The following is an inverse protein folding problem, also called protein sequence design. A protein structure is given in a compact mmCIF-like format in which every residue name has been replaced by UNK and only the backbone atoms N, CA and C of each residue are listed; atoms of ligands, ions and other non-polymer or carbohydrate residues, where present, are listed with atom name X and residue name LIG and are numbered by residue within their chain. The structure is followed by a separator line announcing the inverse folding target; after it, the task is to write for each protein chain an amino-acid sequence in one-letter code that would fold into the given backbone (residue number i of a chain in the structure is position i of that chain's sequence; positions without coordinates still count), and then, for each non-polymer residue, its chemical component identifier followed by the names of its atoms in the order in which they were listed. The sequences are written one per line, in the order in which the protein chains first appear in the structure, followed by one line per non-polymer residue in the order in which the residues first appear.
data_IF_057903526986
#
_entry.id   IF_057903526986
#
_cell.length_a   1.000
_cell.length_b   1.000
_cell.length_c   1.000
_cell.angle_alpha   90.00
_cell.angle_beta   90.00
_cell.angle_gamma   90.00
#
_symmetry.space_group_name_H-M   'P 1'
#
loop_
_entity.id
_entity.type
_entity.pdbx_description
1 polymer ?
#
# COMPACT_ATOMS: atom_id res chain seq x y z
N UNK A 1 17.78 1.98 -6.74
CA UNK A 1 16.98 0.85 -5.60
C UNK A 1 18.16 -0.53 -4.92
N UNK A 2 18.08 -0.49 -4.00
CA UNK A 2 19.12 -2.08 -3.45
C UNK A 2 18.33 -3.36 -3.85
N UNK A 3 18.64 -3.74 -4.80
CA UNK A 3 18.81 -5.48 -4.89
C UNK A 3 18.75 -6.15 -3.91
N UNK A 4 17.70 -6.86 -3.31
CA UNK A 4 17.81 -7.69 -1.95
C UNK A 4 18.58 -8.84 -2.63
N UNK A 5 19.65 -9.34 -1.68
CA UNK A 5 20.73 -10.17 -1.65
C UNK A 5 20.81 -11.56 -1.48
N UNK A 6 19.54 -11.61 -1.27
CA UNK A 6 18.73 -13.09 -1.00
C UNK A 6 18.45 -13.64 -2.56
N UNK A 7 19.29 -14.96 -2.72
CA UNK A 7 18.52 -15.59 -3.98
C UNK A 7 17.38 -16.03 -4.18
N UNK A 8 17.03 -16.73 -4.69
CA UNK A 8 15.59 -17.50 -5.32
C UNK A 8 15.82 -18.91 -4.67
N UNK A 9 17.41 -19.01 -4.11
CA UNK A 9 17.42 -20.67 -3.74
C UNK A 9 17.33 -20.51 -2.07
N UNK A 10 17.52 -19.17 -1.68
CA UNK A 10 17.36 -19.08 -0.12
C UNK A 10 16.13 -19.08 0.05
N UNK A 11 15.39 -18.04 -0.70
CA UNK A 11 14.10 -17.77 -0.24
C UNK A 11 13.60 -19.75 0.12
N UNK A 12 13.73 -20.25 -1.59
CA UNK A 12 12.80 -21.40 -1.39
C UNK A 12 12.73 -22.47 0.10
N UNK A 13 14.63 -22.35 0.63
CA UNK A 13 14.75 -23.17 1.61
C UNK A 13 14.46 -22.97 2.76
N UNK A 14 14.10 -21.58 2.68
CA UNK A 14 13.27 -20.91 3.96
C UNK A 14 12.26 -21.21 4.77
N UNK A 15 11.72 -21.97 3.93
CA UNK A 15 10.36 -22.32 4.12
C UNK A 15 9.01 -21.16 4.53
N UNK A 16 9.63 -19.75 4.22
CA UNK A 16 8.92 -18.59 4.73
C UNK A 16 8.21 -18.10 3.49
N UNK A 17 6.83 -17.60 3.57
CA UNK A 17 6.35 -16.52 2.94
C UNK A 17 6.96 -15.30 2.04
N UNK A 18 6.89 -15.19 1.11
CA UNK A 18 7.88 -13.73 0.32
C UNK A 18 6.62 -13.07 -0.11
N UNK A 19 7.14 -11.44 0.28
CA UNK A 19 6.44 -10.52 -0.61
C UNK A 19 7.65 -9.55 -1.04
N UNK A 20 7.34 -9.25 -2.03
CA UNK A 20 8.40 -7.76 -2.46
C UNK A 20 7.73 -6.58 -2.99
N UNK A 21 8.40 -5.55 -3.35
CA UNK A 21 7.87 -4.59 -3.30
C UNK A 21 8.96 -4.03 -4.63
N UNK A 22 8.25 -3.37 -5.28
CA UNK A 22 9.03 -3.00 -6.70
C UNK A 22 8.31 -1.95 -6.76
N UNK A 23 8.63 -0.67 -7.70
CA UNK A 23 8.12 0.73 -8.67
C UNK A 23 7.69 0.25 -9.97
N UNK A 24 6.96 0.82 -10.39
CA UNK A 24 6.12 0.57 -11.77
C UNK A 24 5.65 2.00 -12.06
N UNK A 25 6.70 1.99 -13.20
CA UNK A 25 6.46 3.68 -14.13
C UNK A 25 5.93 3.60 -15.06
N UNK A 26 5.50 2.46 -15.63
CA UNK A 26 4.01 1.93 -16.81
C UNK A 26 3.90 0.46 -17.34
N UNK A 27 3.37 0.74 -18.15
CA UNK A 27 2.40 -0.30 -18.65
C UNK A 27 3.86 -1.18 -19.07
N UNK A 28 4.45 -0.60 -19.78
CA UNK A 28 5.90 -1.70 -20.58
C UNK A 28 6.69 -2.57 -19.48
N UNK A 29 7.16 -1.64 -18.09
CA UNK A 29 7.59 -2.17 -17.19
C UNK A 29 6.50 -3.77 -16.16
N UNK A 30 5.44 -3.38 -16.45
CA UNK A 30 4.24 -4.72 -15.70
C UNK A 30 5.21 -5.89 -15.82
N UNK A 31 4.84 -6.58 -17.04
CA UNK A 31 5.14 -8.09 -17.32
C UNK A 31 6.72 -8.42 -17.16
N UNK A 32 7.97 -7.04 -17.55
CA UNK A 32 8.93 -7.62 -16.92
C UNK A 32 9.05 -8.32 -15.57
N UNK A 33 8.89 -6.91 -14.72
CA UNK A 33 9.16 -6.70 -13.10
C UNK A 33 8.24 -8.15 -12.41
N UNK A 34 6.82 -8.77 -13.17
CA UNK A 34 6.07 -9.10 -12.13
C UNK A 34 6.86 -10.86 -12.64
N UNK A 35 7.55 -10.90 -13.61
CA UNK A 35 8.08 -12.09 -14.21
C UNK A 35 9.47 -12.15 -13.46
N UNK A 36 10.36 -11.20 -13.52
CA UNK A 36 11.19 -11.23 -12.27
C UNK A 36 11.28 -11.43 -11.22
N UNK A 37 9.81 -11.13 -10.43
CA UNK A 37 9.98 -11.50 -9.09
C UNK A 37 9.17 -12.51 -9.26
N UNK A 38 8.22 -13.24 -9.26
CA UNK A 38 8.12 -14.25 -9.60
C UNK A 38 8.99 -15.68 -9.83
N UNK A 39 10.36 -15.26 -10.70
CA UNK A 39 11.18 -16.15 -10.56
C UNK A 39 12.22 -16.08 -9.21
N UNK A 40 11.98 -15.20 -8.52
CA UNK A 40 12.46 -15.47 -6.91
C UNK A 40 11.40 -16.43 -5.95
N UNK A 41 10.69 -16.51 -6.40
CA UNK A 41 9.69 -17.45 -5.71
C UNK A 41 8.63 -16.41 -4.97
N UNK A 42 8.85 -15.49 -4.81
CA UNK A 42 7.67 -14.09 -4.55
C UNK A 42 6.08 -14.26 -5.21
N UNK A 43 4.81 -14.61 -4.59
CA UNK A 43 3.76 -14.05 -5.36
C UNK A 43 3.04 -13.22 -4.64
N UNK A 44 3.64 -12.78 -3.35
CA UNK A 44 2.81 -11.73 -2.93
C UNK A 44 3.47 -10.14 -3.61
N UNK A 45 2.97 -9.41 -3.78
CA UNK A 45 3.72 -8.17 -4.63
C UNK A 45 2.92 -6.66 -3.87
N UNK A 46 3.63 -5.62 -3.40
CA UNK A 46 3.41 -4.28 -3.01
C UNK A 46 3.99 -3.12 -4.56
N UNK A 47 3.34 -2.82 -5.01
CA UNK A 47 3.45 -1.86 -6.20
C UNK A 47 3.77 -0.65 -5.84
N UNK A 48 4.61 0.09 -5.92
CA UNK A 48 4.44 1.95 -5.77
C UNK A 48 4.32 2.12 -7.32
N UNK A 49 3.18 2.82 -7.50
CA UNK A 49 2.61 2.71 -9.06
C UNK A 49 2.48 3.88 -9.23
N UNK A 50 3.28 4.39 -10.31
CA UNK A 50 3.40 6.17 -11.26
C UNK A 50 3.76 7.13 -10.43
N UNK A 51 3.89 8.11 -10.71
CA UNK A 51 4.68 9.26 -9.95
C UNK A 51 3.35 9.88 -9.69
N UNK A 52 3.48 11.43 -8.81
CA UNK A 52 2.04 12.48 -8.33
C UNK A 52 1.68 12.57 -9.04
N UNK A 53 2.25 12.91 -10.33
CA UNK A 53 1.85 14.40 -11.42
C UNK A 53 0.95 13.39 -11.72
N UNK A 54 0.99 11.64 -11.98
CA UNK A 54 -0.26 11.21 -13.10
C UNK A 54 -1.52 11.20 -12.63
N UNK A 55 -2.05 12.03 -13.74
CA UNK A 55 -3.88 11.82 -13.86
C UNK A 55 -4.59 10.24 -13.28
N UNK A 56 -5.61 10.37 -12.66
CA UNK A 56 -6.24 9.65 -12.49
C UNK A 56 -6.76 8.46 -13.79
N UNK A 57 -6.82 9.31 -15.10
CA UNK A 57 -7.13 8.76 -16.25
C UNK A 57 -5.52 7.23 -16.65
N UNK A 58 -4.65 8.12 -16.59
CA UNK A 58 -3.73 7.37 -16.98
C UNK A 58 -3.46 6.35 -15.50
N UNK A 59 -3.33 6.17 -14.69
CA UNK A 59 -3.25 5.81 -13.34
C UNK A 59 -4.16 4.78 -13.28
N UNK A 60 -5.56 4.92 -13.47
CA UNK A 60 -6.84 3.69 -13.80
C UNK A 60 -6.02 2.57 -15.20
N UNK A 61 -6.05 3.19 -16.07
CA UNK A 61 -5.24 2.42 -17.57
C UNK A 61 -4.18 1.00 -16.75
N UNK A 62 -3.39 1.82 -16.31
CA UNK A 62 -1.99 1.39 -15.31
C UNK A 62 -2.47 0.28 -14.48
N UNK A 63 -3.21 0.40 -13.35
CA UNK A 63 -3.76 -0.73 -12.58
C UNK A 63 -4.20 -1.75 -12.98
N UNK A 64 -5.02 -1.17 -14.02
CA UNK A 64 -5.81 -2.26 -15.30
C UNK A 64 -4.77 -3.42 -15.44
N UNK A 65 -3.85 -2.68 -16.35
CA UNK A 65 -3.15 -3.65 -16.90
C UNK A 65 -2.53 -4.24 -16.18
N UNK A 66 -2.01 -3.86 -14.87
CA UNK A 66 -1.44 -4.48 -13.81
C UNK A 66 -2.08 -5.87 -13.02
N UNK A 67 -3.14 -5.11 -12.29
CA UNK A 67 -4.14 -6.69 -12.39
C UNK A 67 -4.40 -7.77 -13.14
N UNK A 68 -4.51 -7.57 -14.88
CA UNK A 68 -4.81 -8.19 -15.95
C UNK A 68 -3.92 -9.77 -16.24
N UNK A 69 -1.98 -8.39 -15.34
CA UNK A 69 -0.94 -9.67 -15.67
C UNK A 69 -0.87 -10.05 -14.38
N UNK A 70 -1.14 -9.37 -12.79
CA UNK A 70 -0.87 -10.63 -12.18
C UNK A 70 -1.58 -11.66 -12.17
N UNK A 71 -2.50 -11.35 -12.28
CA UNK A 71 -3.60 -12.60 -12.70
C UNK A 71 -3.29 -13.60 -13.79
N UNK A 72 -3.04 -13.32 -14.72
CA UNK A 72 -2.10 -14.26 -15.58
C UNK A 72 -0.60 -14.71 -15.05
N UNK A 73 -0.25 -14.38 -14.04
CA UNK A 73 1.11 -14.89 -13.61
C UNK A 73 0.49 -15.41 -12.53
N UNK A 74 -0.65 -15.78 -11.99
CA UNK A 74 -0.88 -16.15 -10.63
C UNK A 74 -0.33 -15.60 -9.20
N UNK A 75 -0.47 -13.97 -9.43
CA UNK A 75 0.28 -13.32 -8.35
C UNK A 75 -0.86 -12.73 -7.87
N UNK A 76 -0.50 -12.20 -6.39
CA UNK A 76 -1.03 -11.55 -5.67
C UNK A 76 -0.46 -10.03 -5.57
N UNK A 77 -0.81 -9.20 -6.26
CA UNK A 77 -0.70 -7.73 -6.70
C UNK A 77 -1.75 -6.52 -5.77
N UNK A 78 -1.15 -6.00 -4.95
CA UNK A 78 -1.59 -4.60 -4.32
C UNK A 78 -0.97 -3.66 -4.76
N UNK A 79 -1.46 -2.10 -4.87
CA UNK A 79 -0.85 -1.26 -5.19
C UNK A 79 -0.95 0.06 -4.04
N UNK A 80 0.51 0.50 -3.46
CA UNK A 80 0.81 0.76 -2.61
C UNK A 80 -0.16 2.46 -2.38
N UNK A 81 -0.75 2.84 -1.15
CA UNK A 81 -0.54 4.11 -0.38
C UNK A 81 0.81 4.36 -0.49
N UNK A 82 1.45 5.68 -1.25
CA UNK A 82 2.47 6.02 -1.17
C UNK A 82 3.14 7.30 -1.53
N UNK A 83 3.89 8.33 -1.00
CA UNK A 83 4.33 9.49 -1.38
C UNK A 83 4.95 9.60 -2.35
N UNK A 84 4.74 10.35 -3.07
CA UNK A 84 5.51 10.87 -4.80
C UNK A 84 4.62 9.72 -5.72
N UNK A 85 3.82 9.05 -5.33
CA UNK A 85 3.24 7.98 -6.15
C UNK A 85 1.34 8.83 -6.77
N UNK A 86 0.99 7.78 -7.71
CA UNK A 86 -0.30 8.17 -8.30
C UNK A 86 -1.11 8.12 -7.20
N UNK A 87 -1.11 7.46 -5.73
CA UNK A 87 -1.81 7.36 -4.40
C UNK A 87 -1.55 8.41 -3.51
N UNK A 88 -0.86 8.70 -3.28
CA UNK A 88 -0.10 9.73 -2.51
C UNK A 88 -1.09 10.70 -1.22
N UNK A 89 -1.96 10.80 -1.83
CA UNK A 89 -3.37 11.21 -0.96
C UNK A 89 -4.40 10.74 -0.79
N UNK A 90 -5.57 10.84 -0.15
CA UNK A 90 -6.75 10.18 0.22
C UNK A 90 -7.59 10.71 -1.51
N UNK A 91 -7.88 11.37 -1.55
CA UNK A 91 -8.33 11.85 -2.52
C UNK A 91 -8.07 10.79 -4.21
N UNK A 92 -6.43 10.80 -4.30
CA UNK A 92 -5.89 10.53 -5.17
C UNK A 92 -6.09 9.12 -5.58
N UNK A 93 -5.99 8.47 -4.00
CA UNK A 93 -6.38 6.80 -3.72
C UNK A 93 -7.95 6.40 -3.87
N UNK A 94 -8.64 7.08 -3.77
CA UNK A 94 -10.18 6.87 -3.79
C UNK A 94 -10.28 7.07 -5.20
N UNK A 95 -10.25 7.96 -6.13
CA UNK A 95 -10.45 8.25 -7.78
C UNK A 95 -9.86 7.09 -8.31
N UNK A 96 -8.36 6.23 -7.78
CA UNK A 96 -8.21 5.38 -8.95
C UNK A 96 -9.23 4.20 -8.50
N UNK A 97 -9.13 4.13 -7.07
CA UNK A 97 -9.67 2.60 -6.79
C UNK A 97 -11.27 2.95 -7.41
N UNK A 98 -12.37 3.98 -7.35
CA UNK A 98 -13.62 4.14 -7.93
C UNK A 98 -13.40 3.95 -9.21
N UNK A 99 -12.38 4.76 -10.32
CA UNK A 99 -12.19 4.53 -11.78
C UNK A 99 -12.21 3.21 -11.91
N UNK A 100 -11.28 2.38 -11.05
CA UNK A 100 -10.99 1.10 -11.06
C UNK A 100 -12.28 0.47 -11.35
N UNK A 101 -13.43 0.20 -10.17
CA UNK A 101 -14.14 -0.34 -9.68
C UNK A 101 -15.28 -0.49 -11.15
N UNK A 102 -15.31 0.95 -11.44
CA UNK A 102 -16.32 1.13 -12.14
C UNK A 102 -16.31 0.44 -13.52
N UNK A 103 -15.11 0.60 -14.21
CA UNK A 103 -14.86 -0.48 -15.49
C UNK A 103 -14.32 -1.66 -15.20
N UNK A 104 -13.75 -2.35 -14.01
CA UNK A 104 -13.55 -3.96 -13.56
C UNK A 104 -14.42 -4.42 -12.80
N UNK A 105 -15.35 -3.72 -12.65
CA UNK A 105 -16.57 -4.52 -11.82
C UNK A 105 -16.40 -5.02 -10.71
N UNK A 106 -15.08 -5.07 -10.24
CA UNK A 106 -13.87 -5.57 -8.90
C UNK A 106 -13.41 -4.29 -8.02
N UNK A 107 -13.33 -4.45 -7.02
CA UNK A 107 -12.40 -3.71 -5.81
C UNK A 107 -10.78 -3.60 -6.51
N UNK A 108 -10.07 -2.62 -6.72
CA UNK A 108 -8.83 -2.47 -6.19
C UNK A 108 -8.01 -2.89 -5.10
N UNK A 109 -7.33 -3.66 -4.98
CA UNK A 109 -6.65 -4.00 -3.85
C UNK A 109 -5.11 -3.20 -3.68
N UNK A 110 -5.57 -2.52 -2.42
CA UNK A 110 -4.36 -1.64 -2.09
C UNK A 110 -3.57 -2.22 -0.91
N UNK A 111 -2.51 -1.92 -0.56
CA UNK A 111 -1.25 -1.67 0.10
C UNK A 111 -1.64 -0.71 1.18
N UNK A 112 -1.79 -0.38 2.40
CA UNK A 112 -2.09 0.61 3.02
C UNK A 112 -1.03 0.93 4.33
N UNK A 113 -0.05 2.31 3.59
CA UNK A 113 0.72 3.06 4.38
C UNK A 113 -0.05 4.72 4.79
N UNK A 114 -0.65 4.21 5.79
CA UNK A 114 -1.30 5.22 6.22
C UNK A 114 -0.56 6.86 6.67
N UNK A 115 1.12 6.82 6.97
CA UNK A 115 2.16 7.48 6.92
C UNK A 115 1.49 8.43 6.10
N UNK A 116 2.16 8.02 4.74
CA UNK A 116 2.39 8.72 3.67
C UNK A 116 0.85 9.91 3.09
N UNK A 117 -0.56 9.63 3.25
CA UNK A 117 -1.36 10.57 3.17
C UNK A 117 -1.18 11.23 4.76
N UNK A 118 -0.63 11.29 5.35
CA UNK A 118 -1.31 12.08 6.75
C UNK A 118 -0.26 12.38 6.60
N UNK A 119 1.18 12.69 5.79
CA UNK A 119 1.95 14.01 5.78
C UNK A 119 1.59 14.64 4.90
N UNK A 120 1.50 14.20 3.88
CA UNK A 120 1.44 15.11 2.52
C UNK A 120 0.31 15.72 2.67
N UNK A 121 -1.12 15.35 3.44
CA UNK A 121 -1.81 16.36 4.08
C UNK A 121 -2.00 17.51 5.57
N UNK A 122 -0.63 17.10 5.49
CA UNK A 122 -0.46 17.48 7.08
C UNK A 122 -1.84 17.17 8.54
N UNK A 123 -2.21 16.22 8.65
CA UNK A 123 -3.34 15.64 8.92
C UNK A 123 -3.02 15.37 10.56
N UNK A 124 -4.21 16.22 11.44
CA UNK A 124 -4.49 15.92 12.97
C UNK A 124 -5.12 15.08 13.06
N UNK A 125 -4.82 14.10 14.44
CA UNK A 125 -6.09 13.57 15.09
C UNK A 125 -7.64 14.06 15.56
N UNK A 126 -8.78 13.36 14.81
CA UNK A 126 -8.87 11.89 14.43
C UNK A 126 -8.23 11.45 13.09
N UNK A 127 -7.41 10.60 13.19
CA UNK A 127 -7.30 10.20 11.71
C UNK A 127 -8.02 9.45 10.99
N UNK A 128 -9.12 9.08 11.51
CA UNK A 128 -10.05 8.09 10.61
C UNK A 128 -11.29 8.99 9.58
N UNK A 129 -11.12 9.64 9.96
CA UNK A 129 -12.72 10.12 8.90
C UNK A 129 -11.69 11.26 7.88
N UNK A 130 -10.74 10.58 7.46
CA UNK A 130 -10.15 11.64 6.61
C UNK A 130 -8.84 10.20 6.12
N UNK A 131 -8.86 9.21 6.32
CA UNK A 131 -7.25 8.19 5.89
C UNK A 131 -8.37 7.02 6.01
N UNK A 132 -9.76 6.97 6.46
CA UNK A 132 -10.41 5.72 6.25
C UNK A 132 -11.78 6.10 5.81
N UNK A 133 -12.03 6.84 4.58
CA UNK A 133 -13.15 7.13 4.09
C UNK A 133 -14.01 6.17 3.17
N UNK A 134 -13.13 4.95 2.75
CA UNK A 134 -13.76 4.09 1.97
C UNK A 134 -13.33 2.60 3.34
N UNK A 135 -14.22 2.42 3.99
CA UNK A 135 -13.80 0.98 4.70
C UNK A 135 -13.85 0.18 4.05
N UNK A 136 -14.64 -0.25 3.03
CA UNK A 136 -14.67 -1.48 2.10
C UNK A 136 -13.54 -2.02 1.37
N UNK A 137 -12.43 -0.84 1.01
CA UNK A 137 -11.15 -0.98 0.52
C UNK A 137 -10.40 -1.51 1.88
N UNK A 138 -10.07 -1.58 2.95
CA UNK A 138 -9.39 -2.10 3.70
C UNK A 138 -9.97 -3.16 4.26
N UNK A 139 -10.91 -3.49 4.49
CA UNK A 139 -11.85 -4.49 4.44
C UNK A 139 -10.99 -5.76 3.26
N UNK A 140 -11.08 -5.33 2.22
CA UNK A 140 -10.24 -5.87 0.65
C UNK A 140 -8.91 -5.91 0.69
N UNK A 141 -8.65 -5.23 1.65
CA UNK A 141 -6.48 -4.97 1.70
C UNK A 141 -6.19 -6.32 2.31
N UNK A 142 -4.97 -6.78 2.14
CA UNK A 142 -4.36 -7.97 2.66
C UNK A 142 -2.99 -7.62 3.00
N UNK A 143 -2.69 -6.32 2.85
CA UNK A 143 -1.33 -5.48 2.82
C UNK A 143 -1.57 -4.55 3.70
N UNK A 144 -0.43 -4.41 5.04
CA UNK A 144 -0.39 -2.90 5.44
C UNK A 144 0.76 -3.12 5.57
N UNK A 145 1.52 -1.96 5.18
CA UNK A 145 2.49 -1.10 5.99
C UNK A 145 2.14 -0.38 7.52
N UNK A 146 2.21 -0.94 8.26
CA UNK A 146 1.68 -0.07 9.79
C UNK A 146 3.28 0.35 10.30
N UNK A 147 3.20 1.68 11.07
CA UNK A 147 4.30 2.25 11.50
C UNK A 147 3.24 3.52 12.12
N UNK A 148 3.54 3.91 14.04
CA UNK A 148 2.89 4.84 14.24
C UNK A 148 3.55 6.40 13.94
N UNK A 149 2.56 7.12 13.22
CA UNK A 149 2.89 8.48 12.70
C UNK A 149 2.16 9.46 13.11
N UNK A 150 2.44 10.67 13.05
CA UNK A 150 1.82 12.08 12.46
C UNK A 150 1.62 12.62 11.57
N UNK A 151 1.09 13.65 11.59
CA UNK A 151 0.91 14.63 9.52
C UNK A 151 2.31 15.15 10.12
N UNK A 152 3.20 15.69 10.34
CA UNK A 152 4.93 15.51 10.64
C UNK A 152 6.02 14.71 10.02
N UNK A 153 5.53 13.47 10.85
CA UNK A 153 6.67 12.13 10.62
C UNK A 153 5.99 11.06 10.28
N UNK A 154 6.73 10.48 9.33
CA UNK A 154 5.92 8.97 8.93
C UNK A 154 6.07 7.83 9.90
N UNK A 155 7.02 8.47 10.95
CA UNK A 155 7.60 7.33 12.13
C UNK A 155 7.42 8.08 13.31
N UNK A 156 7.23 8.42 14.77
CA UNK A 156 7.33 8.51 15.78
C UNK A 156 7.24 7.68 16.83
N UNK A 157 8.22 8.05 17.92
CA UNK A 157 8.69 7.29 19.03
C UNK A 157 6.70 6.89 19.63
N UNK A 158 7.28 5.63 20.05
CA UNK A 158 5.49 5.52 20.80
C UNK A 158 5.94 5.52 22.77
N UNK A 159 7.52 5.47 22.63
CA UNK A 159 7.35 6.00 24.29
C UNK A 159 8.30 7.37 24.38
N UNK A 160 8.04 7.69 25.56
CA UNK A 160 8.94 8.95 25.97
C UNK A 160 10.29 8.51 26.56
N UNK A 161 10.85 9.29 27.06
CA UNK A 161 12.08 9.05 27.95
C UNK A 161 11.61 8.32 29.64
N UNK A 162 10.39 8.06 30.26
CA UNK A 162 9.98 7.63 31.10
C UNK A 162 9.63 6.83 30.79
N UNK A 163 9.41 5.67 29.65
CA UNK A 163 8.86 4.84 29.23
C UNK A 163 7.19 4.82 29.22
N UNK A 164 7.09 6.30 28.94
CA UNK A 164 5.14 6.06 28.46
C UNK A 164 4.35 6.43 27.56
N UNK A 165 3.65 5.99 26.91
CA UNK A 165 3.14 6.21 26.00
C UNK A 165 3.10 7.49 25.74
N UNK A 166 3.37 8.34 24.27
CA UNK A 166 3.65 9.90 24.04
C UNK A 166 2.26 9.99 23.75
N UNK A 167 1.63 11.24 23.83
CA UNK A 167 0.21 11.51 23.21
C UNK A 167 0.06 11.02 21.81
N UNK A 168 0.76 11.47 21.10
CA UNK A 168 0.81 10.89 19.51
C UNK A 168 0.71 9.83 19.07
N UNK A 169 1.54 8.75 19.96
CA UNK A 169 1.09 7.56 20.08
C UNK A 169 0.20 6.99 20.35
N UNK A 170 -0.38 7.53 21.46
CA UNK A 170 -1.60 7.01 21.95
C UNK A 170 -3.14 7.55 20.74
N UNK A 171 -3.21 8.34 19.89
CA UNK A 171 -3.86 9.17 18.81
C UNK A 171 -3.66 7.78 17.60
N UNK A 172 -2.36 8.03 17.61
CA UNK A 172 -2.00 6.82 16.32
C UNK A 172 -2.61 5.43 16.81
N UNK A 173 -2.63 5.17 18.15
CA UNK A 173 -2.80 3.33 18.24
C UNK A 173 -4.80 3.37 18.33
N UNK A 174 -5.20 4.68 18.55
CA UNK A 174 -6.56 4.46 18.41
C UNK A 174 -7.08 4.38 17.14
N UNK A 175 -6.29 4.85 16.12
CA UNK A 175 -6.66 5.00 14.53
C UNK A 175 -6.22 3.70 14.29
N UNK A 176 -5.13 2.97 14.51
CA UNK A 176 -4.79 1.63 14.61
C UNK A 176 -5.74 0.11 15.13
N UNK A 177 -6.16 0.81 16.15
CA UNK A 177 -7.07 -0.54 16.68
C UNK A 177 -8.47 -0.41 15.68
N UNK A 178 -8.46 1.09 14.95
CA UNK A 178 -10.32 1.06 14.52
C UNK A 178 -9.93 0.63 13.21
N UNK A 179 -8.33 0.88 12.67
CA UNK A 179 -8.12 -0.12 11.36
C UNK A 179 -8.76 -1.28 11.04
N UNK A 180 -8.13 -2.10 12.03
CA UNK A 180 -7.76 -3.71 12.21
C UNK A 180 -9.38 -3.87 12.80
N UNK A 181 -9.95 -3.59 13.31
CA UNK A 181 -11.35 -3.82 14.15
C UNK A 181 -12.36 -3.80 12.64
N UNK A 182 -11.86 -2.64 11.83
CA UNK A 182 -12.50 -2.76 10.89
C UNK A 182 -12.24 -3.78 9.54
N UNK A 183 -10.58 -3.89 9.45
CA UNK A 183 -10.63 -5.09 8.66
C UNK A 183 -10.81 -6.58 8.58
N UNK A 184 -11.18 -6.72 10.06
CA UNK A 184 -11.14 -8.38 11.07
C UNK A 184 -13.15 -8.09 11.36
N UNK A 185 -13.56 -6.78 10.46
CA UNK A 185 -15.00 -7.51 10.42
C UNK A 185 -15.70 -7.78 8.81
N UNK A 186 -14.50 -7.61 8.01
CA UNK A 186 -14.90 -8.16 6.54
C UNK A 186 -15.56 -9.62 6.30
#
# INVERSE_FOLDING_TARGET
GRTAFISSEQVRKSGLMFACTTDLGGVREIRPKLKEIKATGARVVNVQMLDHNTGSKRAIEVARRLMDQAEQLDMDVSIEVHRDTCTETPEKTYALAEGFERVEKRKLKLTWDFSHPAIIKHLSPPYWDRLAERPDLIQFSNQFHFRPFNGHHAQIPALDIKGKYTPEFKDWLEFAERVFSCWLSA
#
